data_IF_018981602826
#
_entry.id   IF_018981602826
#
_cell.length_a   1.000
_cell.length_b   1.000
_cell.length_c   1.000
_cell.angle_alpha   90.00
_cell.angle_beta   90.00
_cell.angle_gamma   90.00
#
_symmetry.space_group_name_H-M   'P 1'
#
loop_
_entity.id
_entity.type
_entity.pdbx_description
1 polymer ?
#
# COMPACT_ATOMS: atom_id res chain seq x y z
N UNK A 1 14.10 -23.35 33.22
CA UNK A 1 13.63 -24.10 31.54
C UNK A 1 12.72 -25.09 31.53
N UNK A 2 11.45 -24.30 32.04
CA UNK A 2 10.04 -24.74 32.51
C UNK A 2 9.70 -25.41 31.28
N UNK A 3 9.38 -26.43 31.79
CA UNK A 3 8.89 -28.21 30.90
C UNK A 3 7.27 -27.80 30.90
N UNK A 4 6.77 -27.30 31.52
CA UNK A 4 5.15 -26.70 32.04
C UNK A 4 4.36 -25.79 30.74
N UNK A 5 5.04 -25.19 29.97
CA UNK A 5 4.36 -24.45 28.97
C UNK A 5 4.19 -25.37 27.88
N UNK A 6 4.63 -26.63 27.60
CA UNK A 6 4.53 -27.53 26.10
C UNK A 6 2.98 -28.12 26.53
N UNK A 7 2.77 -28.08 27.66
CA UNK A 7 1.93 -29.52 28.00
C UNK A 7 -0.04 -28.60 27.49
N UNK A 8 -0.25 -27.16 27.60
CA UNK A 8 -1.49 -26.82 27.60
C UNK A 8 -1.86 -26.67 25.48
N UNK A 9 -0.36 -26.63 24.77
CA UNK A 9 -0.93 -26.68 23.37
C UNK A 9 -1.84 -28.21 23.16
N UNK A 10 -1.78 -28.88 23.78
CA UNK A 10 -1.67 -30.22 22.98
C UNK A 10 -2.99 -31.20 23.75
N UNK A 11 -4.28 -30.69 24.70
CA UNK A 11 -5.00 -30.55 25.17
C UNK A 11 -6.41 -30.22 24.19
N UNK A 12 -6.45 -29.50 23.46
CA UNK A 12 -7.91 -29.15 23.07
C UNK A 12 -7.64 -29.81 21.39
N UNK A 13 -7.27 -30.94 21.42
CA UNK A 13 -7.77 -31.75 20.20
C UNK A 13 -8.74 -33.23 20.16
N UNK A 14 -8.97 -33.03 21.38
CA UNK A 14 -10.07 -34.18 21.23
C UNK A 14 -12.06 -33.75 21.79
N UNK A 15 -12.71 -33.15 20.86
CA UNK A 15 -13.93 -33.11 20.97
C UNK A 15 -14.27 -33.78 19.42
N UNK A 16 -14.80 -35.06 19.12
CA UNK A 16 -15.31 -35.34 18.26
C UNK A 16 -16.64 -34.98 17.85
N UNK A 17 -17.01 -33.62 16.92
CA UNK A 17 -18.00 -32.73 16.78
C UNK A 17 -18.25 -33.09 15.20
N UNK A 18 -19.44 -33.74 14.68
CA UNK A 18 -19.96 -33.84 13.84
C UNK A 18 -19.83 -32.10 13.23
N UNK A 19 -19.75 -31.70 11.83
CA UNK A 19 -20.01 -30.75 11.09
C UNK A 19 -19.93 -29.29 11.90
N UNK A 20 -18.32 -29.47 12.20
CA UNK A 20 -17.72 -28.15 12.68
C UNK A 20 -17.90 -26.81 11.69
N UNK A 21 -18.21 -25.78 12.15
CA UNK A 21 -18.20 -24.55 11.26
C UNK A 21 -17.11 -24.00 12.04
N UNK A 22 -15.99 -23.48 11.22
CA UNK A 22 -14.80 -22.88 11.49
C UNK A 22 -14.92 -21.25 10.79
N UNK A 23 -14.61 -20.01 10.85
CA UNK A 23 -14.51 -19.22 10.35
C UNK A 23 -13.47 -18.38 10.85
N UNK A 24 -12.13 -18.06 9.67
CA UNK A 24 -10.81 -17.66 9.31
C UNK A 24 -10.84 -16.69 8.65
N UNK A 25 -9.77 -15.84 9.08
CA UNK A 25 -9.25 -14.31 8.83
C UNK A 25 -7.91 -14.79 8.46
N UNK A 26 -7.85 -14.35 7.08
CA UNK A 26 -6.33 -13.62 6.31
C UNK A 26 -6.40 -12.83 5.99
N UNK A 27 -5.19 -12.33 5.81
CA UNK A 27 -4.74 -10.72 5.17
C UNK A 27 -4.94 -11.05 3.61
N UNK A 28 -5.18 -9.96 2.66
CA UNK A 28 -4.96 -10.48 1.50
C UNK A 28 -3.23 -10.65 1.33
N UNK A 29 -2.80 -11.45 0.40
CA UNK A 29 -1.40 -12.03 0.06
C UNK A 29 -1.30 -13.19 1.17
N UNK A 30 -1.54 -13.09 2.53
CA UNK A 30 -0.83 -14.25 2.76
C UNK A 30 -1.38 -15.48 2.26
N UNK A 31 -0.61 -16.52 2.72
CA UNK A 31 -0.95 -18.16 2.72
C UNK A 31 -2.00 -18.47 3.53
N UNK A 32 -2.73 -19.42 3.42
CA UNK A 32 -4.16 -19.74 3.79
C UNK A 32 -3.70 -21.29 3.95
N UNK A 33 -4.56 -21.70 5.35
CA UNK A 33 -4.59 -23.33 4.92
C UNK A 33 -5.83 -23.76 5.79
N UNK A 34 -6.94 -24.28 5.51
CA UNK A 34 -8.51 -23.99 5.80
C UNK A 34 -8.09 -25.71 6.39
N UNK A 35 -8.62 -26.55 7.23
CA UNK A 35 -8.29 -27.09 8.08
C UNK A 35 -9.67 -28.02 7.63
N UNK A 36 -9.26 -30.08 7.25
CA UNK A 36 -10.35 -30.88 7.25
C UNK A 36 -10.31 -31.27 8.66
N UNK A 37 -11.43 -31.06 9.41
CA UNK A 37 -12.19 -31.57 11.07
C UNK A 37 -11.62 -32.87 10.60
N UNK A 38 -12.45 -33.73 9.64
CA UNK A 38 -12.97 -34.65 9.56
C UNK A 38 -12.17 -35.92 9.09
N UNK A 39 -10.55 -35.40 8.94
CA UNK A 39 -9.62 -36.01 8.68
C UNK A 39 -9.08 -36.72 9.65
N UNK A 40 -8.76 -38.55 9.53
CA UNK A 40 -8.79 -39.15 9.84
C UNK A 40 -6.91 -38.98 9.98
N UNK A 41 -6.39 -39.18 11.29
CA UNK A 41 -5.02 -39.50 11.22
C UNK A 41 -4.17 -40.53 10.57
N UNK A 42 -4.84 -41.53 10.58
CA UNK A 42 -4.98 -43.20 9.46
C UNK A 42 -4.90 -42.64 7.70
N UNK A 43 -4.94 -41.51 7.45
CA UNK A 43 -5.78 -41.65 5.90
C UNK A 43 -4.21 -40.38 5.59
N UNK A 44 -3.24 -40.66 5.15
CA UNK A 44 -2.74 -39.92 4.43
C UNK A 44 -2.06 -39.42 3.49
N UNK A 45 -3.50 -40.37 2.58
CA UNK A 45 -3.49 -40.05 1.13
C UNK A 45 -4.74 -38.79 0.64
N UNK A 46 -5.25 -38.85 1.83
CA UNK A 46 -6.13 -37.87 1.22
C UNK A 46 -6.86 -38.42 -0.16
N UNK A 47 -6.78 -40.04 0.04
CA UNK A 47 -7.79 -40.03 -1.01
C UNK A 47 -9.14 -40.23 -1.59
N UNK A 48 -10.14 -40.01 -0.26
CA UNK A 48 -11.48 -40.50 0.00
C UNK A 48 -11.89 -38.68 0.14
N UNK A 49 -10.89 -37.39 0.00
CA UNK A 49 -11.51 -36.29 0.33
C UNK A 49 -12.11 -35.46 -0.84
N UNK A 50 -13.09 -34.26 -0.70
CA UNK A 50 -13.37 -33.71 -1.62
C UNK A 50 -13.25 -32.55 -0.79
N UNK A 51 -12.40 -31.05 -2.08
CA UNK A 51 -13.05 -29.96 -1.12
C UNK A 51 -13.77 -29.15 -2.24
N UNK A 52 -15.00 -28.50 -1.43
CA UNK A 52 -16.03 -27.52 -2.48
C UNK A 52 -15.72 -26.48 -2.20
N UNK A 53 -15.99 -25.42 -2.94
CA UNK A 53 -15.84 -23.87 -2.68
C UNK A 53 -17.61 -23.26 -3.19
N UNK A 54 -17.76 -22.41 -3.02
CA UNK A 54 -19.02 -21.53 -2.63
C UNK A 54 -18.88 -20.35 -2.60
N UNK A 55 -18.66 -20.01 -3.78
CA UNK A 55 -18.29 -18.01 -3.78
C UNK A 55 -20.04 -17.49 -3.48
N UNK A 56 -21.10 -17.98 -4.09
CA UNK A 56 -22.05 -17.54 -3.56
C UNK A 56 -23.45 -18.71 -3.06
N UNK A 57 -24.35 -18.87 -2.48
CA UNK A 57 -25.34 -19.82 -2.47
C UNK A 57 -26.05 -20.52 -3.63
N UNK A 58 -25.65 -20.10 -4.49
CA UNK A 58 -26.27 -21.00 -6.16
C UNK A 58 -24.94 -21.66 -6.94
N UNK A 59 -23.51 -21.55 -6.33
CA UNK A 59 -22.57 -22.15 -7.22
C UNK A 59 -21.36 -22.82 -6.37
N UNK A 60 -21.50 -23.80 -6.40
CA UNK A 60 -20.17 -24.95 -6.30
C UNK A 60 -19.39 -25.43 -7.09
N UNK A 61 -18.07 -25.27 -6.35
CA UNK A 61 -16.98 -25.56 -7.45
C UNK A 61 -16.74 -27.19 -7.06
N UNK A 62 -15.89 -27.77 -7.21
CA UNK A 62 -14.96 -29.31 -6.51
C UNK A 62 -14.12 -28.61 -6.99
N UNK A 63 -13.08 -28.31 -5.90
CA UNK A 63 -11.59 -27.73 -6.04
C UNK A 63 -10.48 -28.81 -5.80
N UNK A 64 -10.98 -29.83 -4.94
CA UNK A 64 -10.25 -31.05 -4.51
C UNK A 64 -11.00 -31.88 -5.02
N UNK A 65 -10.68 -33.28 -5.51
CA UNK A 65 -11.38 -34.53 -5.69
C UNK A 65 -10.30 -35.57 -5.45
N UNK A 66 -10.22 -36.87 -4.66
CA UNK A 66 -9.69 -37.86 -4.46
C UNK A 66 -8.16 -37.04 -4.01
N UNK A 67 -8.36 -36.07 -2.99
CA UNK A 67 -6.82 -35.66 -2.72
C UNK A 67 -6.05 -34.72 -3.99
N UNK A 68 -6.55 -34.43 -5.00
CA UNK A 68 -5.85 -33.66 -5.76
C UNK A 68 -6.43 -32.84 -6.49
N UNK A 69 -5.72 -31.51 -6.74
CA UNK A 69 -6.68 -30.09 -7.26
C UNK A 69 -7.00 -30.72 -8.72
N UNK A 70 -8.40 -30.29 -8.93
CA UNK A 70 -9.11 -29.75 -10.16
C UNK A 70 -8.35 -29.14 -11.48
N UNK A 71 -7.71 -29.60 -12.38
CA UNK A 71 -6.82 -28.90 -13.25
C UNK A 71 -7.90 -27.39 -13.91
N UNK A 72 -9.48 -28.22 -13.64
CA UNK A 72 -10.26 -27.28 -14.65
C UNK A 72 -10.25 -25.88 -13.74
N UNK A 73 -10.03 -25.89 -12.35
CA UNK A 73 -10.77 -24.99 -11.57
C UNK A 73 -9.86 -23.34 -11.96
N UNK A 74 -9.73 -22.53 -11.70
CA UNK A 74 -9.40 -21.38 -12.51
C UNK A 74 -8.02 -21.18 -11.31
N UNK A 75 -8.52 -21.53 -9.78
CA UNK A 75 -7.40 -21.24 -8.75
C UNK A 75 -6.67 -22.40 -8.62
N UNK A 76 -6.86 -23.73 -9.64
CA UNK A 76 -5.96 -24.55 -9.50
C UNK A 76 -3.78 -24.25 -9.21
N UNK A 77 -3.72 -23.28 -9.66
CA UNK A 77 -2.21 -22.75 -9.47
C UNK A 77 -2.10 -22.25 -8.51
N UNK A 78 -2.81 -21.75 -7.03
CA UNK A 78 -2.41 -21.38 -6.27
C UNK A 78 -3.02 -22.37 -4.84
N UNK A 79 -3.75 -23.77 -5.53
CA UNK A 79 -4.44 -24.50 -4.32
C UNK A 79 -3.34 -25.30 -4.49
N UNK A 80 -3.56 -25.99 -3.14
CA UNK A 80 -2.42 -27.22 -2.43
C UNK A 80 -3.31 -28.53 -1.85
N UNK A 81 -2.75 -29.53 -1.29
CA UNK A 81 -3.31 -30.53 -0.15
C UNK A 81 -2.14 -30.94 0.48
N UNK A 82 -2.61 -30.40 1.84
CA UNK A 82 -1.50 -31.00 2.75
C UNK A 82 -1.23 -32.49 3.06
N UNK A 83 -0.83 -32.69 3.86
CA UNK A 83 -0.98 -33.93 4.51
C UNK A 83 -1.55 -34.19 5.27
N UNK A 84 -2.13 -33.48 6.08
CA UNK A 84 -3.82 -33.60 7.11
C UNK A 84 -4.65 -33.40 6.00
N UNK A 85 -4.75 -33.55 4.70
CA UNK A 85 -5.66 -33.41 3.78
C UNK A 85 -6.54 -32.17 4.24
N UNK A 86 -6.19 -31.23 5.14
CA UNK A 86 -6.52 -29.11 4.37
C UNK A 86 -6.44 -28.84 2.95
N UNK A 87 -7.01 -27.76 2.86
CA UNK A 87 -6.69 -27.02 1.52
C UNK A 87 -5.27 -25.80 2.10
N UNK A 88 -4.87 -25.95 1.14
CA UNK A 88 -3.60 -24.87 0.88
C UNK A 88 -4.08 -23.80 -0.09
N UNK A 89 -4.44 -22.41 0.18
CA UNK A 89 -4.41 -21.21 -0.81
C UNK A 89 -3.42 -20.57 -0.74
N UNK A 90 -2.64 -20.13 -1.37
CA UNK A 90 -1.38 -19.37 -1.64
C UNK A 90 -2.12 -18.26 -1.78
N UNK A 91 -1.10 -16.97 -1.78
CA UNK A 91 -1.53 -15.51 -2.09
C UNK A 91 -3.26 -15.54 -1.98
N UNK A 92 -3.65 -15.54 -1.18
CA UNK A 92 -5.07 -15.32 -0.80
C UNK A 92 -5.75 -13.98 -0.97
N UNK A 93 -6.32 -13.72 -1.77
CA UNK A 93 -7.16 -12.68 -2.36
C UNK A 93 -8.70 -12.56 -1.94
N UNK A 94 -9.03 -11.71 -2.87
CA UNK A 94 -10.57 -11.11 -2.77
C UNK A 94 -11.66 -12.40 -3.28
N UNK A 95 -10.93 -13.27 -4.43
CA UNK A 95 -12.03 -13.78 -4.90
C UNK A 95 -11.82 -15.47 -4.19
N UNK A 96 -11.14 -15.21 -3.12
CA UNK A 96 -11.06 -16.38 -2.66
C UNK A 96 -12.10 -16.60 -1.41
N UNK A 97 -12.45 -15.53 -1.02
CA UNK A 97 -13.47 -15.55 0.08
C UNK A 97 -14.87 -16.15 0.13
N UNK A 98 -15.29 -17.16 0.44
CA UNK A 98 -16.36 -18.22 0.60
C UNK A 98 -16.55 -19.41 1.67
N UNK A 99 -17.17 -19.98 1.20
CA UNK A 99 -17.46 -20.51 1.96
C UNK A 99 -17.30 -22.19 1.82
N UNK A 100 -16.38 -23.09 2.23
CA UNK A 100 -15.16 -24.34 2.02
C UNK A 100 -16.16 -25.61 2.48
N UNK A 101 -16.44 -26.44 2.17
CA UNK A 101 -16.43 -27.69 2.57
C UNK A 101 -16.04 -28.98 2.45
N UNK A 102 -15.07 -29.62 3.17
CA UNK A 102 -14.76 -30.61 3.69
C UNK A 102 -14.99 -31.65 3.18
N UNK A 103 -15.24 -32.73 2.73
CA UNK A 103 -16.16 -34.69 3.12
C UNK A 103 -14.68 -35.27 2.59
N UNK A 104 -15.23 -36.32 3.43
CA UNK A 104 -14.85 -37.31 3.49
C UNK A 104 -15.67 -38.08 2.83
N UNK A 105 -15.63 -39.46 1.83
CA UNK A 105 -16.46 -40.37 1.22
C UNK A 105 -17.56 -39.27 0.64
N UNK A 106 -18.67 -39.98 0.65
CA UNK A 106 -19.44 -39.51 0.30
C UNK A 106 -21.37 -39.22 1.07
N UNK A 107 -20.73 -39.40 2.65
CA UNK A 107 -21.60 -39.12 3.39
C UNK A 107 -21.54 -37.50 3.62
N UNK A 108 -22.78 -36.85 3.70
CA UNK A 108 -22.67 -35.54 4.23
C UNK A 108 -22.82 -35.13 5.73
N UNK A 109 -22.83 -35.96 6.49
CA UNK A 109 -23.08 -35.76 7.88
C UNK A 109 -21.98 -35.68 8.85
N UNK A 110 -20.87 -35.48 7.83
CA UNK A 110 -19.29 -35.14 8.77
C UNK A 110 -19.13 -34.15 7.77
N UNK A 111 -19.71 -33.23 6.90
CA UNK A 111 -18.81 -32.00 6.30
C UNK A 111 -18.13 -31.35 7.46
N UNK A 112 -16.95 -31.05 7.19
CA UNK A 112 -16.43 -29.59 7.81
C UNK A 112 -16.93 -28.52 6.99
N UNK A 113 -16.88 -27.50 7.61
CA UNK A 113 -17.15 -26.24 7.00
C UNK A 113 -16.14 -25.22 7.39
N UNK A 114 -16.19 -24.32 6.41
CA UNK A 114 -14.68 -23.48 6.69
C UNK A 114 -14.94 -22.49 5.68
N UNK A 115 -15.45 -20.81 6.79
CA UNK A 115 -15.49 -19.74 6.48
C UNK A 115 -14.38 -18.59 6.19
N UNK A 116 -14.07 -18.79 4.79
CA UNK A 116 -12.22 -18.49 4.90
C UNK A 116 -13.26 -16.49 4.27
N UNK A 117 -12.42 -15.74 5.34
CA UNK A 117 -12.97 -14.03 5.46
C UNK A 117 -11.50 -13.28 4.70
N UNK A 118 -11.35 -12.14 4.10
CA UNK A 118 -10.46 -11.44 4.01
C UNK A 118 -9.75 -10.58 4.56
N UNK A 119 -9.13 -9.75 4.86
CA UNK A 119 -9.06 -8.11 5.25
C UNK A 119 -8.07 -7.65 4.26
N UNK A 120 -8.56 -6.47 3.58
CA UNK A 120 -7.66 -5.78 3.19
C UNK A 120 -7.72 -4.48 2.98
N UNK A 121 -6.80 -3.39 3.22
CA UNK A 121 -6.45 -2.51 2.90
C UNK A 121 -5.84 -1.93 2.19
N UNK A 122 -6.94 -0.75 1.52
CA UNK A 122 -6.25 -0.53 0.12
C UNK A 122 -6.64 1.35 -0.01
N UNK A 123 -6.07 2.18 -0.65
CA UNK A 123 -6.16 3.33 -1.07
C UNK A 123 -7.71 3.74 -1.61
N UNK A 124 -8.25 4.35 -1.38
CA UNK A 124 -9.82 5.19 -2.57
C UNK A 124 -9.48 6.66 -2.21
N UNK A 125 -9.61 6.62 -3.89
CA UNK A 125 -9.71 6.12 -5.00
C UNK A 125 -8.62 5.43 -5.06
N UNK A 126 -8.27 4.62 -5.62
CA UNK A 126 -6.86 3.30 -5.91
C UNK A 126 -5.74 4.07 -6.51
N UNK A 127 -5.96 5.06 -7.58
CA UNK A 127 -5.20 5.67 -7.87
C UNK A 127 -4.71 7.17 -6.77
N UNK A 128 -5.29 7.22 -5.61
CA UNK A 128 -4.64 8.14 -4.92
C UNK A 128 -3.32 8.04 -4.75
N UNK A 129 -2.30 9.54 -4.83
CA UNK A 129 -1.08 9.53 -4.77
C UNK A 129 -0.81 10.27 -3.28
N UNK A 130 -0.27 9.42 -2.17
CA UNK A 130 -0.34 10.63 -0.92
C UNK A 130 1.37 11.51 -1.21
N UNK A 131 2.43 11.02 -1.82
CA UNK A 131 2.96 11.78 -2.34
C UNK A 131 2.59 13.28 -3.25
N UNK A 132 2.13 13.18 -4.05
CA UNK A 132 1.19 14.06 -4.77
C UNK A 132 0.09 15.34 -3.83
N UNK A 133 -0.80 14.48 -3.10
CA UNK A 133 -1.53 14.91 -2.37
C UNK A 133 -1.94 15.14 -1.63
N UNK A 134 -0.67 14.61 -0.24
CA UNK A 134 -0.25 15.11 0.82
C UNK A 134 -1.32 14.65 1.76
N UNK A 135 -2.63 13.91 1.31
CA UNK A 135 -3.19 13.12 2.26
C UNK A 135 -3.20 11.61 1.17
N UNK A 136 -4.17 10.85 1.99
CA UNK A 136 -5.09 9.83 1.43
C UNK A 136 -5.90 8.74 2.15
N UNK A 137 -6.76 8.95 1.76
CA UNK A 137 -7.84 8.07 2.20
C UNK A 137 -7.82 6.55 2.46
N UNK A 138 -7.91 5.67 3.08
CA UNK A 138 -7.50 4.17 3.80
C UNK A 138 -8.95 3.92 3.71
N UNK A 139 -9.24 2.55 2.83
CA UNK A 139 -10.48 1.73 3.18
C UNK A 139 -10.08 0.00 3.57
N UNK A 140 -10.50 -0.20 4.37
CA UNK A 140 -10.14 -1.51 5.32
C UNK A 140 -11.32 -1.99 5.45
N UNK A 141 -11.27 -3.27 4.47
CA UNK A 141 -12.54 -3.82 4.27
C UNK A 141 -12.74 -5.10 4.52
N UNK A 142 -13.35 -5.84 5.92
CA UNK A 142 -13.35 -7.39 5.69
C UNK A 142 -14.37 -8.04 4.37
N UNK A 143 -13.69 -8.61 3.68
CA UNK A 143 -14.41 -9.60 2.94
C UNK A 143 -15.25 -10.41 3.20
N UNK A 144 -16.77 -10.72 3.44
CA UNK A 144 -16.91 -12.09 3.72
C UNK A 144 -18.40 -13.03 2.72
N UNK A 145 -18.59 -13.88 3.18
CA UNK A 145 -19.25 -14.93 2.62
C UNK A 145 -20.67 -14.67 2.78
N UNK A 146 -21.20 -14.04 1.91
CA UNK A 146 -22.40 -12.98 1.99
C UNK A 146 -23.67 -13.49 2.54
N UNK A 147 -24.14 -14.71 2.93
CA UNK A 147 -24.57 -14.87 3.79
C UNK A 147 -24.76 -14.86 5.24
N UNK A 148 -23.34 -14.41 5.64
CA UNK A 148 -22.67 -14.05 6.94
C UNK A 148 -23.22 -12.83 7.71
N UNK A 149 -24.57 -11.34 6.79
CA UNK A 149 -24.58 -11.06 6.96
C UNK A 149 -23.51 -9.65 7.02
N UNK A 150 -23.82 -8.16 7.64
CA UNK A 150 -23.20 -7.24 7.84
C UNK A 150 -22.00 -7.40 9.32
N UNK A 151 -21.02 -6.79 9.13
CA UNK A 151 -20.23 -6.70 10.37
C UNK A 151 -20.97 -5.85 11.19
N UNK A 152 -21.21 -6.35 12.74
CA UNK A 152 -21.22 -5.36 13.62
C UNK A 152 -20.69 -3.74 13.83
N UNK A 153 -21.63 -2.98 13.91
CA UNK A 153 -20.64 -1.58 14.03
C UNK A 153 -19.96 -1.70 15.32
N UNK A 154 -18.71 -0.65 14.30
CA UNK A 154 -17.41 -0.52 15.25
C UNK A 154 -16.09 -1.79 15.09
N UNK A 155 -16.62 -3.21 14.77
CA UNK A 155 -16.07 -4.12 14.60
C UNK A 155 -14.69 -3.88 13.43
N UNK A 156 -14.76 -3.25 12.89
CA UNK A 156 -13.95 -2.71 11.74
C UNK A 156 -13.46 -1.20 12.29
N UNK A 157 -12.14 -1.52 13.24
CA UNK A 157 -11.43 -0.36 13.23
C UNK A 157 -10.14 -0.01 13.16
N UNK A 158 -9.66 1.37 13.02
CA UNK A 158 -8.32 1.72 13.25
C UNK A 158 -8.08 2.15 14.49
N UNK A 159 -6.42 1.66 14.67
CA UNK A 159 -5.82 1.86 15.99
C UNK A 159 -4.62 2.67 15.46
N UNK A 160 -3.93 3.18 16.22
CA UNK A 160 -2.31 4.07 16.14
C UNK A 160 -1.35 2.81 16.89
N UNK A 161 -0.29 3.58 16.37
CA UNK A 161 0.90 3.09 16.54
C UNK A 161 1.18 2.17 18.41
N UNK A 162 0.34 3.17 18.95
CA UNK A 162 0.34 2.59 20.90
C UNK A 162 -1.18 1.46 20.43
N UNK A 163 -1.93 1.37 19.96
CA UNK A 163 -2.65 0.27 19.95
C UNK A 163 -4.09 1.09 19.77
N UNK A 164 -4.30 2.15 20.51
CA UNK A 164 -5.30 3.84 20.98
C UNK A 164 -6.69 3.26 19.21
N UNK A 165 -7.55 3.54 19.67
CA UNK A 165 -8.90 3.80 18.73
C UNK A 165 -9.10 4.67 18.04
N UNK A 166 -8.42 5.07 16.67
CA UNK A 166 -8.83 6.16 16.36
C UNK A 166 -10.17 6.70 15.83
N UNK A 167 -10.75 7.42 16.65
CA UNK A 167 -12.18 8.06 16.62
C UNK A 167 -12.44 9.74 16.34
N UNK A 168 -13.36 10.13 15.18
CA UNK A 168 -13.31 11.38 14.71
C UNK A 168 -12.39 12.17 14.32
N UNK A 169 -11.82 13.21 14.52
CA UNK A 169 -10.68 13.83 13.88
C UNK A 169 -9.61 14.00 14.59
N UNK A 170 -8.69 13.86 14.41
CA UNK A 170 -6.99 14.28 15.00
C UNK A 170 -5.87 14.08 14.52
N UNK A 171 -4.75 14.33 15.50
CA UNK A 171 -3.47 15.13 14.38
C UNK A 171 -3.08 14.46 13.60
N UNK A 172 -3.22 14.78 12.30
CA UNK A 172 -2.91 13.88 10.92
C UNK A 172 -3.92 12.68 10.50
N UNK A 173 -4.83 12.34 11.24
CA UNK A 173 -6.09 11.90 10.64
C UNK A 173 -7.45 11.91 10.88
N UNK A 174 -8.38 11.86 10.15
CA UNK A 174 -9.47 11.90 10.30
C UNK A 174 -10.44 10.62 9.91
N UNK A 175 -10.76 9.70 10.86
CA UNK A 175 -11.80 8.92 10.83
C UNK A 175 -13.36 8.95 10.00
N UNK A 176 -13.72 8.38 9.09
CA UNK A 176 -14.84 8.76 8.54
C UNK A 176 -16.01 8.29 9.01
N UNK A 177 -15.97 7.07 9.06
CA UNK A 177 -16.80 5.91 9.53
C UNK A 177 -16.94 4.40 9.36
N UNK A 178 -17.85 3.44 9.83
CA UNK A 178 -17.66 2.32 9.30
C UNK A 178 -19.17 2.18 8.96
N UNK A 179 -18.97 1.23 7.35
CA UNK A 179 -20.48 1.02 6.88
C UNK A 179 -19.98 -0.27 6.01
N UNK A 180 -21.15 -0.87 7.54
CA UNK A 180 -20.99 -2.54 6.86
C UNK A 180 -19.88 -2.86 7.75
N UNK A 181 -18.71 -3.77 6.31
CA UNK A 181 -17.53 -4.68 6.92
C UNK A 181 -16.50 -3.53 6.44
N UNK A 182 -16.47 -2.19 6.32
CA UNK A 182 -15.54 -0.80 5.40
C UNK A 182 -15.34 0.01 6.40
N UNK A 183 -14.45 0.04 6.70
CA UNK A 183 -14.08 1.37 7.59
C UNK A 183 -13.22 2.62 7.22
N UNK A 184 -13.26 2.94 6.70
CA UNK A 184 -12.18 4.47 6.03
C UNK A 184 -12.09 5.33 7.18
N UNK A 185 -10.45 5.47 6.80
CA UNK A 185 -9.47 6.65 7.45
C UNK A 185 -8.87 7.58 6.48
N UNK A 186 -9.18 9.06 6.25
CA UNK A 186 -8.44 10.05 5.53
C UNK A 186 -7.00 10.35 6.65
N UNK A 187 -5.95 10.18 5.88
CA UNK A 187 -4.56 9.89 6.77
C UNK A 187 -3.38 11.31 6.10
N UNK A 188 -3.33 12.22 6.55
CA UNK A 188 -2.17 13.50 6.12
C UNK A 188 -0.93 12.99 6.28
N UNK A 189 -0.29 13.68 5.52
CA UNK A 189 1.26 13.99 5.83
C UNK A 189 1.61 15.11 6.90
N UNK A 190 2.63 14.25 7.49
CA UNK A 190 3.37 15.03 8.74
C UNK A 190 4.82 15.08 9.04
N UNK A 191 4.72 16.32 9.31
CA UNK A 191 6.18 16.59 9.25
C UNK A 191 6.91 15.45 10.26
N UNK A 192 8.10 14.57 9.66
CA UNK A 192 8.66 13.83 10.67
C UNK A 192 8.89 12.29 10.18
N UNK A 193 7.58 11.53 10.12
CA UNK A 193 7.97 10.30 9.85
C UNK A 193 6.42 9.69 9.18
N UNK A 194 6.34 8.86 8.62
CA UNK A 194 5.27 8.12 7.78
C UNK A 194 5.03 6.73 8.99
N UNK A 195 3.49 7.42 9.77
CA UNK A 195 3.06 6.67 10.95
C UNK A 195 2.33 5.03 9.69
N UNK A 196 2.36 4.33 11.06
CA UNK A 196 1.63 3.12 11.00
C UNK A 196 0.58 3.36 11.35
N UNK A 197 -0.63 2.65 10.53
CA UNK A 197 -2.41 2.71 10.98
C UNK A 197 -2.59 1.00 10.83
N UNK A 198 -3.25 0.59 11.75
CA UNK A 198 -3.48 -0.54 11.74
C UNK A 198 -4.97 -0.61 12.07
N UNK A 199 -5.48 -1.42 10.78
CA UNK A 199 -7.09 -2.09 11.00
C UNK A 199 -7.14 -3.31 11.27
N UNK A 200 -8.02 -3.24 12.34
CA UNK A 200 -8.49 -4.31 12.95
C UNK A 200 -9.97 -5.09 12.81
N UNK A 201 -10.14 -6.37 12.75
CA UNK A 201 -11.35 -6.78 12.92
C UNK A 201 -11.61 -7.44 14.19
N UNK A 202 -12.62 -6.79 14.77
CA UNK A 202 -12.99 -7.42 16.46
C UNK A 202 -14.02 -8.06 16.41
N UNK A 203 -14.26 -9.16 16.90
CA UNK A 203 -15.40 -10.28 17.19
C UNK A 203 -15.59 -10.50 18.85
N UNK A 204 -17.07 -10.53 19.27
CA UNK A 204 -16.94 -10.64 20.72
C UNK A 204 -15.46 -10.05 21.66
N UNK A 205 -15.44 -8.82 21.51
CA UNK A 205 -14.44 -8.24 22.08
C UNK A 205 -12.78 -8.82 21.80
N UNK A 206 -12.52 -9.75 20.89
CA UNK A 206 -11.09 -10.39 20.18
C UNK A 206 -10.90 -9.86 19.07
N UNK A 207 -9.76 -9.58 18.97
CA UNK A 207 -8.92 -8.99 17.73
C UNK A 207 -8.69 -10.63 16.92
N UNK A 208 -9.69 -10.78 15.61
CA UNK A 208 -9.66 -11.77 15.18
C UNK A 208 -8.60 -11.69 13.68
N UNK A 209 -8.37 -10.36 13.24
CA UNK A 209 -7.39 -10.21 12.73
C UNK A 209 -7.06 -8.56 12.75
N UNK A 210 -5.66 -8.37 12.24
CA UNK A 210 -5.07 -7.11 11.62
C UNK A 210 -4.31 -6.85 10.93
N UNK A 211 -4.46 -5.92 9.92
CA UNK A 211 -3.53 -5.71 9.17
C UNK A 211 -2.54 -4.28 8.86
N UNK A 212 -1.39 -3.82 8.71
CA UNK A 212 -1.02 -3.00 8.54
C UNK A 212 -0.84 -2.20 7.75
N UNK A 213 -0.75 -0.59 7.48
CA UNK A 213 -0.66 0.21 6.47
C UNK A 213 0.48 1.83 7.11
N UNK A 214 1.04 1.25 6.41
CA UNK A 214 1.98 2.62 5.89
C UNK A 214 1.99 3.78 5.05
N UNK A 215 1.31 5.11 4.86
CA UNK A 215 1.53 5.74 3.66
C UNK A 215 2.98 6.28 3.36
N UNK A 216 3.30 6.23 1.65
CA UNK A 216 4.87 6.79 1.98
C UNK A 216 3.91 7.96 0.94
N UNK A 217 4.40 9.18 2.11
CA UNK A 217 4.46 10.23 1.61
C UNK A 217 5.86 11.07 1.45
N UNK A 218 6.86 10.52 1.36
CA UNK A 218 8.00 10.84 0.98
C UNK A 218 8.65 11.26 -0.06
N UNK A 219 8.85 12.53 -0.60
CA UNK A 219 8.73 13.33 -1.67
C UNK A 219 9.75 12.49 -2.43
N UNK A 220 10.13 11.56 -3.50
CA UNK A 220 11.03 10.93 -4.29
C UNK A 220 12.01 12.48 -4.69
N UNK A 221 12.57 12.85 -3.94
CA UNK A 221 13.92 13.41 -4.21
C UNK A 221 15.12 12.76 -5.24
N UNK A 222 14.77 12.15 -5.96
CA UNK A 222 15.03 11.71 -6.90
C UNK A 222 14.92 12.56 -7.84
N UNK A 223 16.07 13.49 -8.24
CA UNK A 223 16.42 13.95 -9.87
C UNK A 223 15.82 13.06 -10.57
N UNK A 224 14.80 13.25 -11.84
CA UNK A 224 14.82 12.55 -12.55
C UNK A 224 16.37 12.84 -13.53
N UNK A 225 16.49 11.89 -14.14
CA UNK A 225 17.76 11.44 -15.38
C UNK A 225 17.47 12.78 -16.23
N UNK A 226 16.73 13.17 -16.57
CA UNK A 226 16.24 14.28 -17.39
C UNK A 226 17.19 15.41 -16.58
N UNK A 227 16.38 15.73 -15.19
CA UNK A 227 16.78 16.84 -14.58
C UNK A 227 18.37 17.17 -14.40
N UNK A 228 19.21 16.04 -14.09
CA UNK A 228 20.71 15.72 -14.55
C UNK A 228 21.16 15.75 -16.11
N UNK A 229 20.68 15.39 -17.10
CA UNK A 229 21.08 15.94 -17.84
C UNK A 229 20.57 17.71 -18.48
N UNK A 230 19.53 18.11 -18.03
CA UNK A 230 19.58 19.65 -18.24
C UNK A 230 20.21 20.42 -17.21
N UNK A 231 20.59 19.75 -16.29
CA UNK A 231 22.10 20.32 -15.16
C UNK A 231 23.17 20.48 -15.93
N UNK A 232 23.42 19.12 -16.35
CA UNK A 232 24.87 19.11 -17.69
C UNK A 232 25.10 20.00 -18.66
N UNK A 233 23.47 20.33 -19.22
CA UNK A 233 23.91 21.14 -20.50
C UNK A 233 24.02 22.31 -19.87
N UNK A 234 23.52 23.10 -18.57
CA UNK A 234 23.82 24.37 -18.16
C UNK A 234 24.76 24.37 -17.97
N UNK A 235 25.87 23.81 -17.31
CA UNK A 235 27.07 23.32 -16.75
C UNK A 235 28.04 23.74 -18.24
N UNK A 236 27.65 22.59 -18.95
CA UNK A 236 28.15 22.64 -20.34
C UNK A 236 28.53 24.23 -21.47
N UNK A 237 27.16 24.78 -21.10
CA UNK A 237 26.80 26.20 -21.62
C UNK A 237 27.51 27.36 -21.16
N UNK A 238 27.26 27.23 -19.43
CA UNK A 238 28.54 28.31 -19.08
C UNK A 238 29.43 28.36 -19.70
N UNK A 239 30.34 26.82 -19.24
CA UNK A 239 31.52 26.62 -19.90
C UNK A 239 31.92 26.98 -21.06
N UNK A 240 30.79 26.83 -21.86
CA UNK A 240 31.71 27.27 -23.24
C UNK A 240 31.43 29.04 -23.40
N UNK A 241 30.13 29.38 -22.69
CA UNK A 241 30.65 30.97 -22.78
C UNK A 241 32.06 31.88 -21.95
N UNK A 242 32.20 30.83 -20.80
CA UNK A 242 33.14 31.38 -20.24
C UNK A 242 35.10 31.22 -21.26
N UNK A 243 34.62 30.01 -22.20
CA UNK A 243 35.70 29.62 -22.91
C UNK A 243 35.72 30.67 -24.10
N UNK A 244 34.55 30.63 -24.94
CA UNK A 244 34.61 32.19 -25.92
C UNK A 244 34.78 33.72 -25.05
N UNK A 245 34.17 33.88 -24.24
CA UNK A 245 34.26 35.45 -23.38
C UNK A 245 36.32 35.43 -23.29
N UNK A 246 37.04 34.39 -22.72
CA UNK A 246 38.26 34.29 -22.48
C UNK A 246 38.66 34.55 -23.88
N UNK A 247 38.66 33.97 -24.86
CA UNK A 247 39.17 33.63 -26.28
C UNK A 247 38.86 35.11 -26.94
N UNK A 248 38.14 35.67 -26.86
CA UNK A 248 37.72 36.94 -27.59
C UNK A 248 38.53 38.26 -26.51
N UNK A 249 38.38 37.94 -25.14
CA UNK A 249 40.00 39.15 -24.79
C UNK A 249 41.30 38.78 -24.90
N UNK A 250 41.40 37.33 -25.41
CA UNK A 250 43.09 36.97 -25.90
C UNK A 250 43.31 38.10 -26.97
N UNK A 251 41.85 37.65 -27.85
CA UNK A 251 42.15 38.40 -29.02
C UNK A 251 42.36 39.93 -29.12
N UNK A 252 41.86 40.44 -28.31
CA UNK A 252 41.58 41.90 -28.18
C UNK A 252 42.61 42.72 -27.61
N UNK A 253 43.38 41.46 -26.77
CA UNK A 253 44.60 41.81 -26.34
C UNK A 253 46.15 41.57 -27.00
N UNK A 254 45.95 40.78 -28.17
CA UNK A 254 46.57 40.50 -29.08
C UNK A 254 47.29 41.66 -30.17
N UNK A 255 45.57 42.40 -30.43
CA UNK A 255 45.50 43.92 -31.17
C UNK A 255 46.07 45.04 -30.53
N UNK A 256 47.54 45.02 -30.66
CA UNK A 256 47.86 46.29 -30.44
C UNK A 256 47.49 47.07 -31.58
N UNK A 257 47.37 48.72 -30.79
CA UNK A 257 46.97 49.53 -31.98
C UNK A 257 48.41 49.82 -32.43
N UNK A 258 48.75 49.82 -33.82
CA UNK A 258 49.67 50.53 -34.15
C UNK A 258 49.37 51.54 -34.17
N UNK A 259 50.49 52.80 -33.75
CA UNK A 259 51.13 53.68 -33.24
C UNK A 259 51.08 54.60 -35.30
N UNK A 260 50.21 55.71 -35.15
CA UNK A 260 50.14 56.87 -36.37
C UNK A 260 50.43 58.10 -35.86
N UNK A 261 51.71 58.38 -35.18
CA UNK A 261 52.43 59.76 -35.12
C UNK A 261 51.34 60.61 -36.41
N UNK A 262 50.27 61.66 -36.18
CA UNK A 262 50.56 62.75 -36.72
C UNK A 262 49.70 64.01 -36.13
N UNK A 263 50.76 65.13 -35.85
CA UNK A 263 50.64 66.42 -35.40
C UNK A 263 49.51 67.24 -35.83
N UNK A 264 48.82 68.05 -35.47
CA UNK A 264 48.61 69.63 -35.53
C UNK A 264 47.57 70.14 -34.62
N UNK A 265 48.03 71.34 -33.62
CA UNK A 265 47.43 72.50 -33.44
C UNK A 265 46.01 73.08 -33.68
N UNK A 266 44.66 72.91 -32.92
CA UNK A 266 44.62 74.42 -32.93
C UNK A 266 43.52 75.03 -31.73
N UNK A 267 43.72 75.98 -30.90
CA UNK A 267 42.53 76.44 -30.48
C UNK A 267 41.28 76.77 -30.51
N UNK A 268 40.29 76.72 -29.14
CA UNK A 268 39.28 77.42 -29.79
C UNK A 268 38.64 77.40 -27.88
N UNK A 269 38.70 78.55 -27.25
CA UNK A 269 38.13 78.89 -26.05
C UNK A 269 36.48 78.99 -26.62
N UNK A 270 35.93 78.32 -25.40
CA UNK A 270 34.21 79.38 -24.84
C UNK A 270 33.33 78.09 -24.23
N UNK A 271 33.42 78.10 -23.08
CA UNK A 271 32.81 79.54 -21.80
C UNK A 271 31.64 79.14 -22.28
N UNK A 272 30.62 78.98 -20.34
CA UNK A 272 29.48 79.12 -19.56
C UNK A 272 28.23 78.34 -20.16
N UNK A 273 27.40 77.78 -19.53
CA UNK A 273 26.81 78.16 -18.32
C UNK A 273 25.28 77.33 -17.79
N UNK A 274 25.46 76.80 -16.47
CA UNK A 274 24.52 76.79 -15.71
C UNK A 274 22.91 77.09 -15.98
N UNK A 275 22.13 76.22 -15.10
CA UNK A 275 21.09 76.32 -14.30
C UNK A 275 20.06 75.32 -14.52
N UNK A 276 19.69 74.23 -13.35
CA UNK A 276 19.47 75.06 -12.37
C UNK A 276 17.70 74.28 -12.45
N UNK A 277 17.29 73.56 -11.43
CA UNK A 277 16.12 73.19 -10.62
C UNK A 277 15.63 71.79 -10.75
N UNK A 278 15.71 71.23 -9.41
CA UNK A 278 14.35 70.89 -9.11
C UNK A 278 13.42 71.35 -8.49
N UNK A 279 12.41 70.89 -8.09
CA UNK A 279 11.76 69.09 -7.73
C UNK A 279 10.59 69.42 -7.76
N UNK A 280 9.92 68.17 -6.93
CA UNK A 280 8.34 67.98 -6.40
C UNK A 280 7.93 66.93 -7.12
N UNK A 281 7.85 65.68 -6.45
CA UNK A 281 6.87 65.29 -5.58
C UNK A 281 5.12 65.04 -6.27
N UNK A 282 4.44 63.60 -6.05
CA UNK A 282 3.95 63.78 -5.08
C UNK A 282 2.99 62.31 -5.84
N UNK A 283 2.69 61.51 -5.41
CA UNK A 283 2.23 60.43 -4.71
C UNK A 283 0.67 60.31 -4.95
N UNK A 284 -0.20 58.85 -4.93
CA UNK A 284 -1.20 58.66 -4.73
C UNK A 284 -1.80 58.01 -5.95
N UNK A 285 -2.48 56.76 -5.85
CA UNK A 285 -3.28 55.84 -6.07
C UNK A 285 -2.81 54.11 -5.40
#
# INVERSE_FOLDING_TARGET
>A
MDTKLFLIFVLQFQAGISGTTTYLYYRAGDDATLPCATASPSDTTCSTFIWLYNCNQYQTFIEVQNGNVVKSSARAARLSVDTGCSLVINNVTAEDVGHYTCRQGRSTDHDAVVYLNVLTISPSPPDADPKRDGEVTLECSLLRYRSLGPCPQNSVRWVNETGAVLLGEGVGYKFLRQTECVSALTVKRQSGNNRKYTCQFVDNNKVEIEADYTPDFTESTGWSPLSYVMLALRIAGLILMIVITIHVIRIKWNTKPLDDDDSENNDGDVQYENDGARPATARLH
#
